data_IF_115438981197
#
_entry.id   IF_115438981197
#
_cell.length_a   1.000
_cell.length_b   1.000
_cell.length_c   1.000
_cell.angle_alpha   90.00
_cell.angle_beta   90.00
_cell.angle_gamma   90.00
#
_symmetry.space_group_name_H-M   'P 1'
#
loop_
_entity.id
_entity.type
_entity.pdbx_description
1 polymer ?
#
# COMPACT_ATOMS: atom_id res chain seq x y z
N UNK A 1 -64.73 34.98 0.90
CA UNK A 1 -64.35 33.87 0.38
C UNK A 1 -64.76 33.26 -0.80
N UNK A 2 -63.34 32.91 -1.25
CA UNK A 2 -63.57 32.44 -2.67
C UNK A 2 -63.40 30.62 -2.47
N UNK A 3 -64.94 30.64 -2.90
CA UNK A 3 -65.37 29.07 -2.76
C UNK A 3 -64.91 28.19 -3.79
N UNK A 4 -64.53 28.88 -4.87
CA UNK A 4 -64.50 27.47 -5.94
C UNK A 4 -62.66 27.32 -6.14
N UNK A 5 -61.87 28.71 -5.39
CA UNK A 5 -60.24 27.95 -5.08
C UNK A 5 -60.07 27.90 -3.63
N UNK A 6 -59.75 26.97 -3.57
CA UNK A 6 -59.35 26.96 -1.70
C UNK A 6 -57.88 27.33 -1.60
N UNK A 7 -57.07 28.28 -1.29
CA UNK A 7 -56.09 28.98 -1.71
C UNK A 7 -54.88 28.24 -0.56
N UNK A 8 -56.24 27.99 0.68
CA UNK A 8 -55.53 28.04 1.93
C UNK A 8 -54.91 26.41 1.76
N UNK A 9 -55.50 25.92 1.35
CA UNK A 9 -55.11 24.39 1.11
C UNK A 9 -54.53 23.77 -0.47
N UNK A 10 -54.63 24.71 -1.20
CA UNK A 10 -53.14 24.89 -2.28
C UNK A 10 -51.66 25.22 -1.77
N UNK A 11 -51.94 25.86 -0.79
CA UNK A 11 -50.50 26.56 0.31
C UNK A 11 -50.00 25.58 0.99
N UNK A 12 -50.70 25.17 1.76
CA UNK A 12 -50.59 24.02 2.56
C UNK A 12 -49.91 22.87 2.16
N UNK A 13 -50.58 22.16 0.73
CA UNK A 13 -50.22 20.95 0.15
C UNK A 13 -49.15 21.71 -0.55
N UNK A 14 -48.58 22.76 -1.30
CA UNK A 14 -47.12 22.56 -1.53
C UNK A 14 -46.49 22.78 -0.62
N UNK A 15 -46.87 23.43 0.83
CA UNK A 15 -45.35 23.18 2.23
C UNK A 15 -45.65 21.95 2.35
N UNK A 16 -46.48 21.21 2.35
CA UNK A 16 -46.27 19.79 2.82
C UNK A 16 -45.59 19.26 1.57
N UNK A 17 -45.40 19.33 0.05
CA UNK A 17 -44.48 19.03 -0.74
C UNK A 17 -43.30 18.96 -0.38
N UNK A 18 -42.97 20.38 -0.11
CA UNK A 18 -41.50 21.28 0.26
C UNK A 18 -40.95 19.72 1.22
N UNK A 19 -41.69 19.94 2.68
CA UNK A 19 -41.42 18.75 3.89
C UNK A 19 -41.28 17.90 3.76
N UNK A 20 -41.97 17.33 2.59
CA UNK A 20 -41.96 15.37 2.50
C UNK A 20 -40.49 15.39 1.61
N UNK A 21 -39.92 16.68 0.53
CA UNK A 21 -38.48 15.86 0.17
C UNK A 21 -37.82 16.75 0.60
N UNK A 22 -38.10 17.04 1.73
CA UNK A 22 -36.85 17.76 3.24
C UNK A 22 -36.61 16.25 3.92
N UNK A 23 -37.62 15.35 3.95
CA UNK A 23 -37.88 14.34 4.52
C UNK A 23 -36.67 13.18 4.30
N UNK A 24 -37.46 12.83 2.72
CA UNK A 24 -36.62 12.07 1.85
C UNK A 24 -35.62 12.11 2.00
N UNK A 25 -34.56 13.83 1.50
CA UNK A 25 -33.37 14.26 1.78
C UNK A 25 -32.52 13.94 3.02
N UNK A 26 -33.39 14.18 3.91
CA UNK A 26 -32.79 13.48 5.37
C UNK A 26 -32.60 12.18 5.39
N UNK A 27 -33.33 11.54 4.91
CA UNK A 27 -33.30 9.93 5.56
C UNK A 27 -32.29 9.09 4.40
N UNK A 28 -32.17 9.83 3.28
CA UNK A 28 -31.45 9.67 2.41
C UNK A 28 -29.47 9.72 3.12
N UNK A 29 -29.86 10.66 3.44
CA UNK A 29 -28.09 11.08 4.32
C UNK A 29 -28.07 10.45 5.56
N UNK A 30 -29.34 10.23 6.18
CA UNK A 30 -29.05 9.82 7.46
C UNK A 30 -28.66 7.85 6.63
N UNK A 31 -29.04 7.13 6.02
CA UNK A 31 -28.98 6.00 5.62
C UNK A 31 -27.50 6.21 5.07
N UNK A 32 -27.18 6.86 3.76
CA UNK A 32 -25.84 6.47 3.45
C UNK A 32 -24.89 6.96 4.62
N UNK A 33 -24.99 8.04 5.46
CA UNK A 33 -23.98 8.64 5.70
C UNK A 33 -23.10 9.97 5.57
N UNK A 34 -23.88 9.82 3.90
CA UNK A 34 -23.21 11.04 3.38
C UNK A 34 -24.29 12.49 3.48
N UNK A 35 -23.21 13.51 3.33
CA UNK A 35 -23.79 14.66 3.22
C UNK A 35 -24.14 15.13 1.76
N UNK A 36 -22.98 14.71 0.81
CA UNK A 36 -23.36 14.59 -0.49
C UNK A 36 -23.10 13.02 -1.30
N UNK A 37 -24.93 12.74 -1.88
CA UNK A 37 -25.23 11.60 -2.19
C UNK A 37 -25.32 12.07 -3.49
N UNK A 38 -25.54 12.80 -4.16
CA UNK A 38 -25.46 13.71 -5.45
C UNK A 38 -24.94 14.65 -5.94
N UNK A 39 -24.83 14.51 -7.68
CA UNK A 39 -24.20 15.73 -8.18
C UNK A 39 -25.03 17.08 -7.80
N UNK A 40 -26.18 16.94 -7.63
CA UNK A 40 -26.93 17.69 -7.57
C UNK A 40 -27.27 18.38 -5.84
N UNK A 41 -26.49 17.67 -4.98
CA UNK A 41 -26.44 18.84 -3.48
C UNK A 41 -25.28 19.36 -3.52
N UNK A 42 -24.08 18.89 -4.03
CA UNK A 42 -23.00 19.73 -4.70
C UNK A 42 -21.99 19.15 -4.97
N UNK A 43 -21.81 19.88 -6.48
CA UNK A 43 -21.32 19.25 -7.88
C UNK A 43 -19.64 19.28 -7.17
N UNK A 44 -19.23 20.19 -6.58
CA UNK A 44 -17.67 20.83 -6.62
C UNK A 44 -17.41 19.79 -5.69
N UNK A 45 -18.36 19.95 -4.51
CA UNK A 45 -17.62 18.64 -3.28
C UNK A 45 -17.38 17.31 -3.71
N UNK A 46 -18.35 17.06 -4.71
CA UNK A 46 -18.44 15.82 -5.12
C UNK A 46 -17.12 15.47 -5.68
N UNK A 47 -17.11 16.22 -6.51
CA UNK A 47 -15.72 16.13 -7.58
C UNK A 47 -14.42 16.27 -7.12
N UNK A 48 -14.24 17.24 -5.94
CA UNK A 48 -13.17 16.97 -4.73
C UNK A 48 -12.87 15.85 -4.10
N UNK A 49 -14.48 15.27 -3.70
CA UNK A 49 -14.49 14.05 -2.40
C UNK A 49 -13.63 12.81 -3.41
N UNK A 50 -14.26 12.65 -4.83
CA UNK A 50 -13.65 11.59 -5.43
C UNK A 50 -12.37 11.40 -5.42
N UNK A 51 -12.03 12.60 -6.28
CA UNK A 51 -10.09 12.82 -6.49
C UNK A 51 -9.99 12.40 -5.20
N UNK A 52 -10.08 12.94 -4.00
CA UNK A 52 -9.55 12.43 -2.70
C UNK A 52 -9.57 10.84 -2.37
N UNK A 53 -11.00 10.67 -2.12
CA UNK A 53 -10.61 8.81 -2.45
C UNK A 53 -10.02 7.69 -3.69
N UNK A 54 -10.01 8.54 -5.20
CA UNK A 54 -8.88 7.91 -5.87
C UNK A 54 -7.78 7.90 -5.18
N UNK A 55 -7.22 9.07 -4.68
CA UNK A 55 -5.97 9.31 -4.20
C UNK A 55 -5.62 8.58 -2.76
N UNK A 56 -6.77 8.43 -1.92
CA UNK A 56 -6.41 7.27 -0.75
C UNK A 56 -6.25 5.79 -1.25
N UNK A 57 -6.74 5.76 -2.20
CA UNK A 57 -7.02 3.89 -2.87
C UNK A 57 -5.66 4.26 -3.36
N UNK A 58 -5.20 5.07 -4.17
CA UNK A 58 -3.50 4.98 -5.05
C UNK A 58 -3.02 4.92 -3.29
N UNK A 59 -2.95 5.63 -2.59
CA UNK A 59 -1.87 5.76 -1.75
C UNK A 59 -2.02 4.17 -0.40
N UNK A 60 -3.04 3.70 -0.50
CA UNK A 60 -3.08 2.47 0.25
C UNK A 60 -2.16 1.42 -0.67
N UNK A 61 -2.76 1.64 -1.71
CA UNK A 61 -2.34 0.45 -3.24
C UNK A 61 -0.68 0.85 -2.93
N UNK A 62 -0.39 2.05 -2.77
CA UNK A 62 1.33 2.01 -2.89
C UNK A 62 1.92 1.91 -1.59
N UNK A 63 1.34 1.56 -0.54
CA UNK A 63 1.86 1.15 0.90
C UNK A 63 2.11 -0.34 0.62
N UNK A 64 0.98 -1.09 0.16
CA UNK A 64 0.61 -2.59 0.05
C UNK A 64 2.35 -2.93 -0.99
N UNK A 65 2.37 -1.73 -2.12
CA UNK A 65 3.52 -2.27 -3.50
C UNK A 65 4.96 -2.04 -2.83
N UNK A 66 4.92 -1.31 -1.38
CA UNK A 66 6.31 -0.83 -0.54
C UNK A 66 6.35 -2.29 0.30
N UNK A 67 5.59 -2.41 0.83
CA UNK A 67 5.35 -3.62 1.61
C UNK A 67 5.96 -4.86 1.07
N UNK A 68 5.24 -4.96 -0.07
CA UNK A 68 5.92 -6.49 -1.08
C UNK A 68 7.33 -5.74 -1.49
N UNK A 69 7.62 -5.01 -1.93
CA UNK A 69 8.91 -4.34 -1.88
C UNK A 69 10.21 -4.78 -0.71
N UNK A 70 9.59 -4.69 0.27
CA UNK A 70 10.27 -4.98 1.77
C UNK A 70 10.01 -6.66 1.62
N UNK A 71 9.35 -7.13 1.32
CA UNK A 71 9.48 -8.86 0.98
C UNK A 71 10.38 -9.64 0.48
N UNK A 72 10.67 -8.64 -0.75
CA UNK A 72 11.11 -8.89 -2.03
C UNK A 72 12.94 -8.88 -1.71
N UNK A 73 12.92 -7.59 -0.95
CA UNK A 73 14.67 -7.29 -0.17
C UNK A 73 14.93 -8.41 0.82
N UNK A 74 13.70 -8.85 1.72
CA UNK A 74 13.98 -9.76 3.15
C UNK A 74 14.74 -11.30 2.14
N UNK A 75 13.73 -11.61 1.33
CA UNK A 75 14.27 -13.12 0.64
C UNK A 75 15.43 -12.54 -0.08
N UNK A 76 15.76 -11.49 -0.60
CA UNK A 76 17.34 -11.86 -1.25
C UNK A 76 18.53 -11.72 -0.40
N UNK A 77 18.01 -10.60 0.78
CA UNK A 77 18.94 -10.84 1.86
C UNK A 77 19.15 -11.98 2.42
N UNK A 78 18.34 -12.79 3.05
CA UNK A 78 18.24 -14.17 3.39
C UNK A 78 19.18 -14.67 2.77
N UNK A 79 19.26 -14.58 1.04
CA UNK A 79 19.50 -15.63 0.46
C UNK A 79 21.22 -15.32 0.61
N UNK A 80 21.44 -13.44 0.41
CA UNK A 80 22.72 -12.71 0.97
C UNK A 80 23.68 -13.43 2.00
N UNK A 81 22.38 -13.56 2.88
CA UNK A 81 23.39 -14.06 4.14
C UNK A 81 23.69 -15.35 4.05
N UNK A 82 23.19 -16.42 3.32
CA UNK A 82 23.97 -17.64 3.42
C UNK A 82 24.68 -17.35 2.83
N UNK A 83 25.46 -16.61 1.46
CA UNK A 83 26.07 -16.59 0.53
C UNK A 83 27.10 -15.92 1.07
N UNK A 84 27.43 -15.11 2.19
CA UNK A 84 27.84 -14.62 3.51
C UNK A 84 28.58 -15.76 4.18
N UNK A 85 27.94 -16.76 4.78
CA UNK A 85 28.40 -17.78 5.76
C UNK A 85 29.35 -18.48 4.60
N UNK A 86 28.48 -18.98 3.48
CA UNK A 86 29.32 -19.89 2.88
C UNK A 86 30.76 -19.29 2.76
N UNK A 87 31.41 -17.47 1.97
CA UNK A 87 32.38 -17.33 1.94
C UNK A 87 33.30 -17.40 3.14
N UNK A 88 32.49 -17.01 4.21
CA UNK A 88 33.33 -17.31 5.87
C UNK A 88 33.43 -18.05 5.81
N UNK A 89 32.97 -19.70 5.29
CA UNK A 89 33.51 -20.88 5.73
C UNK A 89 34.90 -21.20 4.64
N UNK A 90 34.62 -20.52 3.09
CA UNK A 90 35.51 -20.94 1.74
C UNK A 90 36.92 -19.91 2.78
N UNK A 91 36.78 -18.75 3.57
CA UNK A 91 38.22 -18.18 3.89
C UNK A 91 38.65 -18.96 5.29
N UNK A 92 37.86 -19.56 6.04
CA UNK A 92 38.39 -20.32 7.24
C UNK A 92 39.38 -21.82 6.46
N UNK A 93 38.71 -22.49 5.31
CA UNK A 93 39.10 -23.29 5.10
C UNK A 93 40.48 -23.13 3.89
N UNK A 94 40.53 -22.03 3.31
CA UNK A 94 41.28 -21.16 2.83
C UNK A 94 42.71 -21.13 3.55
N UNK A 95 42.26 -20.08 4.96
CA UNK A 95 43.50 -19.98 5.81
C UNK A 95 43.85 -21.22 6.43
N UNK A 96 43.42 -22.36 6.38
CA UNK A 96 43.62 -23.58 7.02
C UNK A 96 44.50 -23.92 6.48
N UNK A 97 44.08 -24.54 4.66
CA UNK A 97 45.55 -24.69 3.61
C UNK A 97 46.04 -24.18 3.66
N UNK A 98 46.39 -22.58 3.88
CA UNK A 98 47.78 -21.73 3.62
C UNK A 98 48.96 -22.11 4.97
N UNK A 99 48.25 -23.21 5.69
CA UNK A 99 49.69 -23.81 6.79
C UNK A 99 49.82 -24.86 6.31
N UNK A 100 51.49 -24.74 6.23
CA UNK A 100 52.28 -25.92 5.81
C UNK A 100 53.03 -26.92 6.74
N UNK A 101 51.86 -27.59 7.35
CA UNK A 101 51.97 -28.51 7.96
C UNK A 101 50.86 -29.50 7.76
N UNK A 102 50.14 -28.83 6.46
CA UNK A 102 49.24 -29.68 5.88
C UNK A 102 49.80 -30.22 4.42
N UNK A 103 49.42 -31.57 4.63
CA UNK A 103 50.23 -32.83 3.66
C UNK A 103 49.36 -32.23 1.98
N UNK A 104 49.55 -32.32 1.35
CA UNK A 104 48.64 -32.38 0.01
C UNK A 104 47.75 -32.93 -0.15
N UNK A 105 47.57 -34.41 -0.03
CA UNK A 105 46.06 -34.79 0.21
C UNK A 105 45.52 -34.09 1.28
N UNK A 106 45.77 -33.76 2.59
CA UNK A 106 44.97 -32.53 3.00
C UNK A 106 44.20 -31.74 2.47
N UNK A 107 45.11 -30.59 1.68
CA UNK A 107 45.00 -29.48 1.05
C UNK A 107 43.39 -30.39 -0.55
N UNK A 108 43.85 -31.28 -0.90
CA UNK A 108 43.33 -31.78 -1.96
C UNK A 108 41.86 -32.01 -1.12
N UNK A 109 41.36 -32.48 -0.14
CA UNK A 109 40.32 -32.86 0.64
C UNK A 109 39.52 -31.22 0.88
N UNK A 110 40.56 -30.24 1.26
CA UNK A 110 39.74 -28.85 1.58
C UNK A 110 39.70 -28.46 0.52
N UNK A 111 40.55 -28.26 -1.19
CA UNK A 111 39.77 -28.25 -1.79
C UNK A 111 38.75 -28.65 -2.46
N UNK A 112 38.18 -30.20 -2.42
CA UNK A 112 37.25 -30.93 -2.42
C UNK A 112 36.00 -29.45 -1.99
N UNK A 113 36.03 -29.52 -0.62
CA UNK A 113 34.98 -28.72 0.13
C UNK A 113 34.46 -27.00 -0.43
N UNK A 114 35.80 -26.98 -0.86
CA UNK A 114 35.49 -25.57 -1.08
C UNK A 114 34.33 -25.34 -2.60
N UNK A 115 35.23 -26.47 -3.19
CA UNK A 115 34.45 -26.64 -4.95
C UNK A 115 33.12 -26.88 -4.29
N UNK A 116 32.86 -28.18 -3.26
CA UNK A 116 31.01 -27.91 -3.17
C UNK A 116 30.43 -27.04 -2.74
N UNK A 117 31.24 -26.04 -1.83
CA UNK A 117 30.45 -24.86 -1.27
C UNK A 117 30.24 -23.76 -2.24
N UNK A 118 31.26 -23.94 -3.71
CA UNK A 118 31.59 -22.73 -4.45
C UNK A 118 30.04 -23.19 -5.35
N UNK A 119 30.03 -24.61 -5.67
CA UNK A 119 28.83 -25.45 -6.21
C UNK A 119 27.31 -24.95 -5.92
N UNK A 120 27.18 -24.79 -4.09
CA UNK A 120 25.79 -24.58 -3.49
C UNK A 120 25.73 -22.49 -3.39
N UNK A 121 26.91 -22.40 -3.60
CA UNK A 121 27.04 -20.85 -3.82
C UNK A 121 26.17 -20.41 -5.19
N UNK A 122 26.47 -20.98 -6.29
CA UNK A 122 25.68 -20.87 -7.73
C UNK A 122 24.22 -21.75 -7.34
N UNK A 123 24.15 -22.37 -6.80
CA UNK A 123 22.90 -23.19 -6.81
C UNK A 123 21.82 -21.58 -5.64
N UNK A 124 21.90 -20.98 -4.90
CA UNK A 124 21.46 -20.52 -3.93
C UNK A 124 21.13 -19.20 -5.09
N UNK A 125 22.36 -18.76 -5.79
CA UNK A 125 21.90 -17.57 -6.89
C UNK A 125 21.37 -18.44 -8.10
N UNK A 126 20.39 -19.37 -8.21
CA UNK A 126 19.88 -19.93 -8.96
C UNK A 126 18.97 -20.22 -9.13
N UNK A 127 18.67 -20.61 -7.53
CA UNK A 127 17.35 -20.67 -7.02
C UNK A 127 16.34 -19.53 -6.35
N UNK A 128 17.15 -18.97 -6.14
CA UNK A 128 16.98 -17.45 -5.39
C UNK A 128 15.27 -16.41 -5.71
N UNK A 129 14.44 -17.02 -5.99
CA UNK A 129 13.32 -16.20 -6.82
C UNK A 129 12.27 -15.52 -5.72
N UNK A 130 11.81 -14.43 -6.26
CA UNK A 130 10.27 -14.39 -6.16
C UNK A 130 9.40 -13.85 -6.85
N UNK A 131 8.22 -14.36 -6.94
CA UNK A 131 7.49 -14.42 -7.62
C UNK A 131 7.57 -15.04 -8.97
N UNK A 132 8.21 -16.35 -8.96
CA UNK A 132 8.88 -16.58 -10.42
C UNK A 132 10.47 -15.87 -11.19
N UNK A 133 10.64 -14.53 -9.93
CA UNK A 133 11.71 -13.35 -11.02
C UNK A 133 12.86 -13.92 -9.98
N UNK A 134 13.76 -13.77 -10.84
CA UNK A 134 15.06 -14.17 -10.45
C UNK A 134 15.74 -13.22 -9.53
N UNK A 135 16.20 -13.00 -8.12
CA UNK A 135 16.77 -11.79 -7.78
C UNK A 135 18.01 -11.31 -7.84
N UNK A 136 19.18 -12.49 -8.03
CA UNK A 136 20.59 -12.50 -7.48
C UNK A 136 21.09 -13.08 -9.04
N UNK A 137 20.54 -12.74 -10.24
CA UNK A 137 20.84 -13.75 -11.42
C UNK A 137 21.50 -12.04 -12.37
N UNK A 138 21.38 -10.84 -12.15
CA UNK A 138 21.33 -9.93 -12.37
C UNK A 138 20.31 -9.12 -13.60
N UNK A 139 19.31 -9.94 -13.85
CA UNK A 139 18.26 -9.30 -14.43
C UNK A 139 17.26 -8.67 -13.82
N UNK A 140 17.55 -9.07 -12.44
CA UNK A 140 16.41 -7.85 -10.97
C UNK A 140 17.02 -6.47 -11.48
N UNK A 141 17.14 -5.78 -11.95
CA UNK A 141 18.18 -4.35 -12.08
C UNK A 141 17.16 -3.75 -12.72
N UNK A 142 17.46 -2.47 -12.33
CA UNK A 142 16.38 -1.14 -12.80
C UNK A 142 14.79 -1.31 -12.73
N UNK A 143 14.77 -2.31 -11.55
CA UNK A 143 12.93 -2.37 -11.61
C UNK A 143 12.26 -1.86 -10.31
N UNK A 144 11.09 -0.71 -10.77
CA UNK A 144 10.86 0.00 -10.26
C UNK A 144 9.50 -0.35 -9.23
N UNK A 145 9.14 0.11 -8.12
CA UNK A 145 8.00 0.46 -6.88
C UNK A 145 7.42 1.60 -7.21
N UNK A 146 5.89 1.35 -7.44
CA UNK A 146 5.56 2.63 -7.54
C UNK A 146 4.57 2.89 -5.94
N UNK A 147 5.35 4.01 -5.29
CA UNK A 147 5.05 3.72 -4.19
C UNK A 147 4.41 5.32 -3.58
N UNK A 148 3.39 5.58 -4.60
CA UNK A 148 2.50 6.96 -4.83
C UNK A 148 1.50 6.25 -5.57
N UNK A 149 0.52 7.61 -5.56
CA UNK A 149 -0.87 7.19 -5.61
C UNK A 149 -0.66 8.12 -7.60
N UNK A 150 0.50 9.06 -8.04
CA UNK A 150 0.47 9.60 -9.13
C UNK A 150 1.84 8.76 -9.54
N UNK A 151 1.85 9.15 -11.27
CA UNK A 151 3.11 8.52 -12.16
C UNK A 151 4.12 9.30 -11.42
N UNK A 152 5.46 8.33 -11.95
CA UNK A 152 6.88 8.90 -11.28
C UNK A 152 6.93 9.06 -10.04
N UNK A 153 6.18 8.76 -9.19
CA UNK A 153 6.38 8.52 -7.92
C UNK A 153 6.65 6.90 -7.60
N UNK A 154 8.40 7.04 -7.66
CA UNK A 154 8.42 5.18 -7.90
C UNK A 154 10.41 4.98 -6.98
N UNK A 155 10.29 3.92 -6.41
CA UNK A 155 11.52 3.98 -5.69
C UNK A 155 12.40 2.53 -6.70
N UNK A 156 13.12 2.75 -7.15
CA UNK A 156 13.93 1.68 -7.78
C UNK A 156 14.96 1.00 -6.95
N UNK A 157 14.72 -0.45 -7.40
CA UNK A 157 15.62 -1.60 -6.82
C UNK A 157 16.03 -2.21 -7.83
N UNK A 158 17.82 -2.06 -7.70
CA UNK A 158 18.49 -2.95 -8.59
C UNK A 158 19.43 -4.26 -7.37
N UNK A 159 19.53 -5.19 -8.14
CA UNK A 159 20.22 -6.61 -7.08
C UNK A 159 21.40 -6.72 -8.04
N UNK A 160 22.39 -6.35 -7.71
CA UNK A 160 23.53 -7.02 -8.67
C UNK A 160 23.51 -8.43 -9.28
N UNK A 161 24.74 -9.06 -9.75
CA UNK A 161 24.96 -10.19 -10.04
C UNK A 161 25.47 -10.73 -8.75
N UNK A 162 25.42 -12.06 -8.44
CA UNK A 162 26.31 -12.21 -6.93
C UNK A 162 26.39 -14.09 -7.23
N UNK A 163 26.38 -14.44 -8.54
CA UNK A 163 27.26 -15.31 -8.88
C UNK A 163 28.49 -15.53 -8.74
N UNK A 164 29.02 -17.23 -8.19
CA UNK A 164 30.75 -17.44 -8.07
C UNK A 164 31.35 -16.81 -9.06
N UNK A 165 31.56 -16.59 -10.19
CA UNK A 165 31.77 -16.09 -11.39
C UNK A 165 32.40 -14.87 -11.17
N UNK A 166 31.00 -13.91 -10.91
CA UNK A 166 30.88 -12.59 -10.61
C UNK A 166 31.74 -11.91 -9.26
N UNK A 167 31.65 -13.14 -8.66
CA UNK A 167 32.31 -12.83 -6.64
C UNK A 167 33.77 -12.83 -7.30
N UNK A 168 34.43 -14.12 -8.27
CA UNK A 168 35.55 -13.83 -8.48
C UNK A 168 35.88 -15.56 -7.34
N UNK A 169 35.16 -16.02 -7.29
CA UNK A 169 35.39 -16.85 -6.62
C UNK A 169 34.84 -18.84 -6.65
N UNK A 170 35.14 -18.15 -8.58
CA UNK A 170 34.58 -19.39 -9.26
C UNK A 170 35.99 -21.01 -8.58
N UNK A 171 35.56 -22.29 -9.06
CA UNK A 171 36.04 -23.02 -8.77
C UNK A 171 37.78 -23.36 -9.39
N UNK A 172 37.77 -22.43 -10.68
CA UNK A 172 39.17 -21.95 -11.38
C UNK A 172 39.62 -21.16 -10.79
N UNK A 173 39.49 -20.12 -10.14
CA UNK A 173 40.39 -19.44 -9.36
C UNK A 173 40.49 -19.75 -8.07
N UNK A 174 39.94 -20.50 -7.25
CA UNK A 174 40.18 -20.89 -5.58
C UNK A 174 41.04 -22.09 -5.94
N UNK A 175 42.44 -21.97 -6.13
CA UNK A 175 43.07 -23.11 -5.14
C UNK A 175 43.89 -22.75 -4.22
N UNK A 176 43.94 -24.34 -3.44
CA UNK A 176 44.63 -24.84 -2.21
C UNK A 176 45.71 -24.99 -2.04
N UNK A 177 46.17 -25.48 -3.35
CA UNK A 177 46.84 -26.91 -3.78
C UNK A 177 48.78 -26.23 -3.27
N UNK A 178 48.90 -24.68 -2.66
CA UNK A 178 50.61 -24.31 -1.73
C UNK A 178 49.80 -23.61 -1.16
N UNK A 179 50.81 -22.99 -0.50
CA UNK A 179 50.42 -21.68 0.74
C UNK A 179 50.37 -20.75 -0.23
N UNK A 180 51.34 -20.69 -1.07
CA UNK A 180 51.24 -19.34 -2.10
C UNK A 180 49.45 -18.87 -2.74
N UNK A 181 49.04 -20.13 -3.21
CA UNK A 181 47.86 -20.13 -3.81
C UNK A 181 46.74 -19.90 -2.72
N UNK A 182 46.87 -20.63 -1.94
CA UNK A 182 46.02 -20.53 -0.34
C UNK A 182 45.80 -18.88 -0.24
N UNK A 183 46.58 -18.08 -0.03
CA UNK A 183 47.27 -16.64 0.03
C UNK A 183 46.39 -15.97 -0.28
N UNK A 184 46.43 -16.05 -2.01
CA UNK A 184 45.80 -15.49 -2.67
C UNK A 184 44.40 -15.59 -2.68
N UNK A 185 43.99 -16.87 -2.94
CA UNK A 185 42.63 -17.02 -2.55
C UNK A 185 41.73 -16.83 -1.52
N UNK A 186 42.85 -16.46 -0.41
CA UNK A 186 42.01 -15.30 0.96
C UNK A 186 41.57 -14.51 0.28
N UNK A 187 42.36 -13.76 -0.32
CA UNK A 187 42.49 -12.13 -1.04
C UNK A 187 41.33 -12.21 -1.99
N UNK A 188 41.16 -12.93 -3.04
CA UNK A 188 39.66 -13.09 -3.16
C UNK A 188 38.09 -13.21 -2.95
N UNK A 189 38.21 -14.01 -1.87
CA UNK A 189 37.18 -14.56 -0.89
C UNK A 189 36.97 -13.28 -0.13
N UNK A 190 38.11 -12.35 0.54
CA UNK A 190 37.74 -11.33 1.51
C UNK A 190 36.96 -10.50 0.16
N UNK A 191 37.77 -10.24 -0.72
CA UNK A 191 36.84 -9.37 -2.19
C UNK A 191 35.69 -9.78 -1.99
N UNK A 192 34.93 -10.50 -2.21
CA UNK A 192 33.69 -11.38 -2.37
C UNK A 192 33.03 -11.31 -1.21
N UNK A 193 33.38 -11.40 0.10
CA UNK A 193 32.79 -11.20 1.41
C UNK A 193 32.44 -9.10 1.09
N UNK A 194 33.28 -8.53 1.07
CA UNK A 194 33.08 -6.97 0.70
C UNK A 194 32.00 -6.78 -0.15
N UNK A 195 31.95 -7.39 -1.17
CA UNK A 195 30.67 -7.35 -2.41
C UNK A 195 29.49 -7.41 -1.86
N UNK A 196 29.28 -8.89 -1.19
CA UNK A 196 28.35 -9.37 -0.69
C UNK A 196 27.35 -8.60 0.23
N UNK A 197 28.40 -7.98 1.48
CA UNK A 197 28.64 -6.71 2.59
C UNK A 197 27.90 -5.53 1.96
N UNK A 198 28.86 -5.03 0.54
CA UNK A 198 27.99 -4.11 0.01
C UNK A 198 26.89 -4.06 -0.49
N UNK A 199 26.49 -5.10 -1.15
CA UNK A 199 25.20 -5.50 -1.42
C UNK A 199 23.83 -5.61 -0.62
N UNK A 200 24.38 -6.20 0.52
CA UNK A 200 23.24 -6.29 1.95
C UNK A 200 23.05 -4.95 2.33
N UNK A 201 24.22 -3.98 2.49
CA UNK A 201 24.16 -2.57 2.95
C UNK A 201 23.20 -1.56 2.22
N UNK A 202 23.25 -2.11 1.19
CA UNK A 202 22.72 -1.02 0.04
C UNK A 202 20.67 -1.60 0.41
N UNK A 203 20.51 -2.76 0.05
CA UNK A 203 19.43 -3.43 0.53
C UNK A 203 18.66 -3.03 1.72
N UNK A 204 19.53 -2.91 2.98
CA UNK A 204 19.55 -2.37 4.07
C UNK A 204 18.80 -1.38 3.85
N UNK A 205 19.39 -0.18 3.75
CA UNK A 205 19.54 0.85 3.41
C UNK A 205 17.89 1.38 2.43
N UNK A 206 17.48 0.62 1.36
CA UNK A 206 16.24 1.05 0.62
C UNK A 206 15.34 -0.13 1.40
N UNK A 207 15.40 -1.23 2.44
CA UNK A 207 14.30 -0.99 3.20
C UNK A 207 13.56 0.17 4.20
N UNK A 208 14.96 0.49 4.89
CA UNK A 208 14.53 1.46 5.85
C UNK A 208 14.28 2.90 5.07
N UNK A 209 14.66 2.95 3.59
CA UNK A 209 13.37 3.59 2.57
C UNK A 209 12.25 3.46 2.91
N UNK A 210 12.05 2.08 2.58
CA UNK A 210 10.16 1.85 2.08
C UNK A 210 9.32 2.12 3.77
N UNK A 211 9.90 1.79 4.44
CA UNK A 211 9.59 2.22 5.78
C UNK A 211 9.53 3.08 5.87
N UNK A 212 10.06 4.18 5.78
CA UNK A 212 9.99 5.94 6.09
C UNK A 212 8.94 5.83 4.86
N UNK A 213 8.79 5.61 3.93
CA UNK A 213 7.96 5.82 2.74
C UNK A 213 6.32 5.10 3.21
N UNK A 214 5.87 3.78 3.97
CA UNK A 214 4.80 3.34 4.00
C UNK A 214 4.42 4.34 5.57
N UNK A 215 5.28 4.68 5.97
CA UNK A 215 5.07 6.04 7.52
C UNK A 215 4.54 6.94 6.69
N UNK A 216 4.80 7.64 5.90
CA UNK A 216 4.59 8.88 5.20
C UNK A 216 3.20 8.58 4.22
N UNK A 217 3.25 7.85 3.36
CA UNK A 217 1.93 7.01 2.85
C UNK A 217 0.61 6.95 3.82
N UNK A 218 0.94 6.26 4.90
CA UNK A 218 -0.64 6.00 5.89
C UNK A 218 -0.66 7.17 6.62
N UNK A 219 0.25 8.18 7.17
CA UNK A 219 0.27 9.38 7.78
C UNK A 219 -0.81 11.06 6.28
N UNK A 220 -0.58 10.33 5.06
CA UNK A 220 -0.74 11.36 3.83
C UNK A 220 -2.39 10.39 3.91
N UNK A 221 -2.08 9.21 3.53
CA UNK A 221 -3.97 8.54 3.61
C UNK A 221 -4.89 8.74 4.76
N UNK A 222 -4.23 9.18 5.85
CA UNK A 222 -5.21 9.44 7.10
C UNK A 222 -5.43 10.98 7.32
N UNK A 223 -4.49 11.79 6.73
CA UNK A 223 -5.19 13.48 6.26
C UNK A 223 -5.91 13.46 5.30
N UNK A 224 -5.51 12.88 4.38
CA UNK A 224 -6.61 12.94 3.14
C UNK A 224 -8.07 12.17 3.27
N UNK A 225 -8.14 10.83 4.02
CA UNK A 225 -9.34 10.87 4.94
C UNK A 225 -10.24 11.57 5.23
N UNK A 226 -9.31 12.23 6.58
CA UNK A 226 -10.10 13.04 7.75
C UNK A 226 -10.70 14.03 6.68
N UNK A 227 -9.92 14.76 5.26
CA UNK A 227 -10.37 15.99 4.86
C UNK A 227 -11.79 15.71 4.05
N UNK A 228 -11.30 14.57 2.78
CA UNK A 228 -12.78 13.96 2.41
C UNK A 228 -13.48 13.53 3.38
N UNK A 229 -13.64 13.01 4.94
CA UNK A 229 -14.68 13.21 5.48
C UNK A 229 -15.37 14.64 5.98
N UNK A 230 -14.60 15.42 6.14
CA UNK A 230 -15.38 16.82 5.91
C UNK A 230 -16.09 17.30 5.12
N UNK A 231 -15.86 16.78 3.77
CA UNK A 231 -16.29 17.30 2.59
C UNK A 231 -17.72 16.39 2.66
N UNK A 232 -18.28 15.09 2.97
CA UNK A 232 -18.53 14.32 2.37
C UNK A 232 -19.65 13.75 3.52
N UNK A 233 -18.78 13.62 4.75
CA UNK A 233 -19.77 13.04 5.62
C UNK A 233 -20.39 13.77 6.61
N UNK A 234 -22.05 13.23 6.43
CA UNK A 234 -22.69 14.37 7.30
C UNK A 234 -22.94 13.88 8.99
N UNK A 235 -22.81 15.15 9.92
CA UNK A 235 -23.35 14.69 11.18
C UNK A 235 -24.78 14.17 11.54
N UNK A 236 -24.44 13.09 12.24
CA UNK A 236 -25.68 12.06 12.28
C UNK A 236 -26.56 12.72 13.43
N UNK A 237 -25.96 13.37 14.51
CA UNK A 237 -26.80 14.23 14.98
C UNK A 237 -27.49 15.00 14.74
N UNK A 238 -27.14 16.48 14.01
CA UNK A 238 -27.44 17.33 13.54
C UNK A 238 -28.77 16.97 12.52
N UNK A 239 -28.26 15.96 11.72
CA UNK A 239 -29.52 15.16 10.51
C UNK A 239 -30.66 14.69 11.27
N UNK A 240 -30.51 14.23 12.37
CA UNK A 240 -31.19 13.55 12.97
C UNK A 240 -32.24 14.30 13.35
N UNK A 241 -32.03 15.46 14.21
CA UNK A 241 -32.44 16.99 14.41
C UNK A 241 -33.27 17.16 13.13
N UNK A 242 -32.83 17.27 12.37
CA UNK A 242 -33.70 17.71 11.01
C UNK A 242 -34.29 16.96 10.74
N UNK A 243 -34.36 15.70 10.67
CA UNK A 243 -35.54 14.75 9.93
C UNK A 243 -36.41 14.76 11.54
N UNK A 244 -36.02 15.08 12.49
CA UNK A 244 -37.65 15.21 13.37
C UNK A 244 -37.88 16.34 12.98
N UNK A 245 -37.56 17.23 12.85
CA UNK A 245 -38.59 18.05 12.70
C UNK A 245 -39.33 18.24 11.44
N UNK A 246 -38.81 17.44 10.32
CA UNK A 246 -39.32 17.55 9.29
C UNK A 246 -40.37 16.48 9.49
N UNK A 247 -40.07 15.33 9.97
CA UNK A 247 -41.36 14.60 10.51
C UNK A 247 -42.53 15.29 10.69
N UNK A 248 -42.33 15.86 12.39
CA UNK A 248 -43.03 17.21 13.12
C UNK A 248 -44.38 17.66 12.10
N UNK A 249 -43.48 18.23 10.96
CA UNK A 249 -44.10 19.28 10.14
C UNK A 249 -44.85 18.68 9.05
N UNK A 250 -44.43 17.47 8.84
CA UNK A 250 -44.96 16.26 7.97
C UNK A 250 -46.95 16.35 8.81
N UNK A 251 -46.65 15.78 9.81
CA UNK A 251 -47.49 15.21 10.41
C UNK A 251 -48.21 16.66 10.59
N UNK A 252 -47.97 18.22 11.18
CA UNK A 252 -48.96 18.79 11.22
C UNK A 252 -49.64 19.41 9.78
N UNK A 253 -48.85 19.60 8.75
CA UNK A 253 -49.18 19.85 7.29
C UNK A 253 -50.08 19.03 7.12
N UNK A 254 -50.34 17.75 7.65
CA UNK A 254 -51.61 17.13 7.08
C UNK A 254 -52.49 17.39 7.86
N UNK A 255 -52.68 17.67 9.07
CA UNK A 255 -53.75 17.98 10.04
C UNK A 255 -54.44 19.60 9.57
N UNK A 256 -53.27 20.35 8.85
CA UNK A 256 -53.66 21.59 8.80
C UNK A 256 -54.37 21.37 7.29
N UNK A 257 -53.78 20.74 6.54
CA UNK A 257 -54.57 20.38 5.21
C UNK A 257 -55.67 19.93 5.40
N UNK A 258 -56.28 19.09 6.49
CA UNK A 258 -57.81 18.91 6.83
C UNK A 258 -58.28 19.65 7.38
N UNK A 259 -57.56 20.13 8.24
CA UNK A 259 -58.77 21.77 8.55
C UNK A 259 -58.78 22.72 7.67
N UNK A 260 -57.76 22.71 6.65
CA UNK A 260 -58.73 24.06 5.39
C UNK A 260 -59.46 23.40 4.64
N UNK A 261 -59.68 22.13 4.31
CA UNK A 261 -60.53 21.25 3.71
C UNK A 261 -61.95 21.39 4.43
N UNK A 262 -61.69 21.08 5.50
CA UNK A 262 -63.11 21.59 6.47
C UNK A 262 -63.62 22.90 6.62
N UNK A 263 -62.96 23.48 6.75
CA UNK A 263 -63.02 25.27 6.62
C UNK A 263 -64.14 25.68 5.38
N UNK A 264 -63.73 25.29 4.44
CA UNK A 264 -64.40 25.03 2.94
C UNK A 264 -65.82 24.76 3.30
N UNK A 265 -65.88 23.57 3.76
CA UNK A 265 -67.31 22.53 3.82
C UNK A 265 -68.10 23.13 4.52
N UNK A 266 -67.59 23.62 5.71
CA UNK A 266 -68.34 24.65 6.93
C UNK A 266 -68.98 25.58 6.15
N UNK A 267 -68.41 26.35 5.21
CA UNK A 267 -68.94 27.20 4.74
C UNK A 267 -69.67 26.97 3.95
N UNK A 268 -69.98 25.99 3.13
CA UNK A 268 -70.82 25.39 1.92
C UNK A 268 -72.14 24.99 2.69
N UNK A 269 -71.99 24.01 3.54
CA UNK A 269 -73.38 23.74 4.69
C UNK A 269 -73.51 25.20 5.07
N UNK A 270 -72.95 26.08 5.43
CA UNK A 270 -73.81 27.47 5.85
C UNK A 270 -74.85 28.41 4.87
N UNK A 271 -74.03 28.04 3.31
CA UNK A 271 -75.28 28.55 2.40
C UNK A 271 -76.18 27.34 1.55
N UNK A 272 -76.12 26.28 2.21
CA UNK A 272 -77.21 25.71 1.78
C UNK A 272 -78.15 24.71 2.57
#
# INVERSE_FOLDING_TARGET
>A
MVVQHNLSAMNTNRQMGTVSSALQNSTEKLSSGYKINRAGDDAAGLSISEKMRSQIRGLNKASSNAEDGISLIQVAEGALNETHSILQRMNELATQAANDTNTTSDREAIQSEITQLTSELDRIYSTTQFNTMNLLDGSFSGKSLQVGSLSGQIIGISIGKMNASNLGVSATKISVSSNATAGTSMSIIQAAITKVSTERSKLGALQNRLEHTINNLDTTSENTQAAESRIRDTDMASEMVEYSKNNILSQAGQSMLAQANQSTQGVLSLLG
#
